data_IF_217288159436
#
_entry.id   IF_217288159436
#
_cell.length_a   1.000
_cell.length_b   1.000
_cell.length_c   1.000
_cell.angle_alpha   90.00
_cell.angle_beta   90.00
_cell.angle_gamma   90.00
#
_symmetry.space_group_name_H-M   'P 1'
#
loop_
_entity.id
_entity.type
_entity.pdbx_description
1 polymer ?
#
# COMPACT_ATOMS: atom_id res chain seq x y z
N UNK A 1 -0.48 5.25 18.95
CA UNK A 1 0.45 4.66 18.28
C UNK A 1 1.37 5.52 17.02
N UNK A 2 0.56 6.52 16.46
CA UNK A 2 1.52 7.79 15.48
C UNK A 2 2.36 8.47 17.04
N UNK A 3 2.14 8.82 17.81
CA UNK A 3 2.90 9.53 18.44
C UNK A 3 4.11 8.65 18.87
N UNK A 4 3.94 7.53 19.24
CA UNK A 4 5.37 6.48 19.93
C UNK A 4 6.44 5.82 18.43
N UNK A 5 5.51 5.81 17.03
CA UNK A 5 6.51 6.02 15.89
C UNK A 5 7.21 7.16 15.73
N UNK A 6 6.46 8.53 15.92
CA UNK A 6 7.33 9.78 15.62
C UNK A 6 8.83 9.53 16.57
N UNK A 7 8.44 9.62 17.72
CA UNK A 7 9.13 9.82 18.71
C UNK A 7 10.67 8.34 18.49
N UNK A 8 10.27 7.10 18.01
CA UNK A 8 11.30 6.08 17.85
C UNK A 8 11.72 6.85 16.60
N UNK A 9 11.13 7.12 15.77
CA UNK A 9 11.99 7.62 14.41
C UNK A 9 13.10 8.82 14.60
N UNK A 10 12.62 9.32 15.53
CA UNK A 10 13.62 11.15 16.13
C UNK A 10 14.24 10.26 16.61
N UNK A 11 14.18 9.00 17.40
CA UNK A 11 15.74 8.83 17.86
C UNK A 11 16.55 7.84 17.25
N UNK A 12 15.80 7.07 16.04
CA UNK A 12 16.82 6.43 14.72
C UNK A 12 17.45 7.22 14.37
N UNK A 13 16.82 8.97 13.96
CA UNK A 13 17.50 9.86 13.08
C UNK A 13 18.79 10.50 13.92
N UNK A 14 18.47 10.11 15.12
CA UNK A 14 19.05 11.02 16.45
C UNK A 14 20.37 9.79 15.80
N UNK A 15 20.27 8.48 16.44
CA UNK A 15 21.47 7.35 16.45
C UNK A 15 22.03 7.14 15.05
N UNK A 16 21.43 7.73 13.91
CA UNK A 16 22.04 7.76 12.62
C UNK A 16 23.17 8.71 12.40
N UNK A 17 22.89 9.89 12.76
CA UNK A 17 23.64 11.39 12.50
C UNK A 17 24.80 10.70 13.47
N UNK A 18 24.97 10.22 14.28
CA UNK A 18 26.18 10.02 15.34
C UNK A 18 27.24 9.41 14.41
N UNK A 19 28.28 9.24 14.81
CA UNK A 19 29.47 8.47 14.03
C UNK A 19 29.38 7.28 14.94
N UNK A 20 30.01 6.39 14.52
CA UNK A 20 30.02 5.06 15.17
C UNK A 20 30.88 4.60 16.69
N UNK A 21 32.12 5.44 16.86
CA UNK A 21 32.25 5.80 18.14
C UNK A 21 31.58 6.71 19.15
N UNK A 22 30.57 7.98 18.78
CA UNK A 22 30.12 8.42 19.32
C UNK A 22 28.75 7.67 19.89
N UNK A 23 28.46 6.94 19.08
CA UNK A 23 27.62 5.19 19.45
C UNK A 23 27.91 5.08 20.51
N UNK A 24 28.91 4.02 20.62
CA UNK A 24 29.62 3.00 21.26
C UNK A 24 29.20 3.74 22.86
N UNK A 25 29.92 4.98 22.97
CA UNK A 25 30.25 5.98 24.08
C UNK A 25 28.85 6.72 24.59
N UNK A 26 27.62 6.21 24.18
CA UNK A 26 26.42 6.23 24.10
C UNK A 26 25.98 5.18 24.96
N UNK A 27 26.26 3.65 25.05
CA UNK A 27 25.90 2.51 25.04
C UNK A 27 25.07 2.27 24.06
N UNK A 28 24.60 2.60 22.39
CA UNK A 28 23.96 2.23 21.32
C UNK A 28 25.08 1.08 20.76
N UNK A 29 24.64 0.10 20.97
CA UNK A 29 25.29 -1.42 20.57
C UNK A 29 24.89 -1.12 18.97
N UNK A 30 25.29 -1.55 18.09
CA UNK A 30 25.46 -1.58 15.96
C UNK A 30 24.57 -0.95 16.01
N UNK A 31 24.03 -0.94 14.70
CA UNK A 31 23.50 -0.02 13.56
C UNK A 31 22.20 0.04 14.16
N UNK A 32 22.07 1.64 14.16
CA UNK A 32 20.18 1.43 14.54
C UNK A 32 19.17 1.19 13.64
N UNK A 33 18.17 0.05 14.14
CA UNK A 33 17.20 -0.76 13.75
C UNK A 33 16.27 0.36 13.31
N UNK A 34 15.84 0.69 11.84
CA UNK A 34 14.61 1.37 11.56
C UNK A 34 13.14 1.17 12.03
N UNK A 35 12.57 1.91 12.35
CA UNK A 35 11.40 2.30 12.61
C UNK A 35 10.53 1.76 11.90
N UNK A 36 9.37 0.69 12.40
CA UNK A 36 8.77 -0.09 11.07
C UNK A 36 7.45 0.77 11.86
N UNK A 37 6.61 1.90 10.77
CA UNK A 37 4.97 2.03 11.31
C UNK A 37 4.24 0.93 11.16
N UNK A 38 3.34 0.95 12.40
CA UNK A 38 2.26 -0.15 12.00
C UNK A 38 1.15 1.13 12.16
N UNK A 39 0.81 0.66 10.89
CA UNK A 39 -0.99 1.36 10.00
C UNK A 39 -1.58 0.46 9.36
N UNK A 40 -2.54 0.13 9.28
CA UNK A 40 -3.96 -0.82 9.15
C UNK A 40 -4.18 -0.52 7.78
N UNK A 41 -4.60 1.27 8.11
CA UNK A 41 -5.43 1.97 6.63
C UNK A 41 -4.28 2.56 5.74
N UNK A 42 -4.45 2.50 4.69
CA UNK A 42 -3.33 3.04 4.36
C UNK A 42 -4.54 4.29 2.92
N UNK A 43 -4.12 5.54 2.24
CA UNK A 43 -4.72 6.26 1.74
C UNK A 43 -3.55 7.05 0.55
N UNK A 44 -4.05 7.47 -0.53
CA UNK A 44 -3.32 7.97 -1.62
C UNK A 44 -1.66 7.35 -1.60
N UNK A 45 -1.82 6.03 -1.99
CA UNK A 45 -0.48 5.11 -2.17
C UNK A 45 -0.06 4.47 -3.46
N UNK A 46 1.28 4.78 -4.25
CA UNK A 46 1.45 4.32 -5.35
C UNK A 46 1.62 2.56 -5.06
N UNK A 47 1.40 1.31 -5.67
CA UNK A 47 1.60 0.69 -5.59
C UNK A 47 3.22 -0.28 -4.78
N UNK A 48 3.71 0.08 -5.35
CA UNK A 48 5.45 -0.05 -5.08
C UNK A 48 5.11 0.46 -3.11
N UNK A 49 4.77 1.53 -2.75
CA UNK A 49 5.04 2.24 -1.39
C UNK A 49 3.59 1.07 -0.61
N UNK A 50 2.63 0.92 -1.24
CA UNK A 50 1.81 0.03 -0.84
C UNK A 50 2.46 -1.98 -0.20
N UNK A 51 2.97 -2.16 -1.44
CA UNK A 51 4.04 -3.36 -0.80
C UNK A 51 4.63 -2.84 0.11
N UNK A 52 5.56 -1.54 0.70
CA UNK A 52 6.65 -1.26 1.44
C UNK A 52 6.15 -1.59 2.76
N UNK A 53 4.77 -1.19 2.41
CA UNK A 53 3.77 -0.76 4.22
C UNK A 53 3.91 -2.17 4.22
N UNK A 54 3.51 -2.88 3.57
CA UNK A 54 2.55 -4.23 3.82
C UNK A 54 3.71 -5.28 4.39
N UNK A 55 5.07 -5.03 3.83
CA UNK A 55 6.29 -5.84 4.38
C UNK A 55 6.47 -5.19 5.89
N UNK A 56 6.19 -3.78 5.89
CA UNK A 56 6.46 -3.84 7.48
C UNK A 56 5.00 -4.43 8.54
N UNK A 57 3.47 -4.71 7.64
CA UNK A 57 2.54 -4.85 8.44
C UNK A 57 1.20 -6.61 7.78
N UNK A 58 2.52 -7.03 8.29
CA UNK A 58 1.88 -8.98 8.01
C UNK A 58 0.85 -9.57 7.96
N UNK A 59 0.18 -8.35 8.97
CA UNK A 59 -1.42 -9.10 9.33
C UNK A 59 -2.70 -8.50 8.24
N UNK A 60 -1.83 -7.76 7.21
CA UNK A 60 -2.27 -6.60 6.17
C UNK A 60 -2.66 -6.07 6.35
N UNK A 61 -2.88 -4.89 5.38
CA UNK A 61 -3.76 -3.45 5.34
C UNK A 61 -4.84 -3.33 4.50
N UNK A 62 -5.37 -2.05 4.68
CA UNK A 62 -6.73 -1.51 4.04
C UNK A 62 -6.31 -0.33 3.02
N UNK A 63 -6.48 0.29 2.18
CA UNK A 63 -6.14 1.08 1.19
C UNK A 63 -7.73 1.17 1.05
N UNK A 64 -8.08 2.86 1.84
CA UNK A 64 -8.60 3.68 1.89
C UNK A 64 -8.99 4.63 0.87
N UNK A 65 -9.55 4.38 -0.37
CA UNK A 65 -9.90 5.72 -1.29
C UNK A 65 -11.17 6.16 -1.15
N UNK A 66 -11.30 7.55 -1.03
CA UNK A 66 -11.79 8.71 -0.85
C UNK A 66 -12.10 8.97 -2.60
N UNK A 67 -13.32 8.49 -3.66
CA UNK A 67 -13.51 8.29 -4.51
C UNK A 67 -12.11 7.20 -5.43
N UNK A 68 -13.01 6.45 -5.36
CA UNK A 68 -12.09 5.03 -6.16
C UNK A 68 -12.32 5.24 -7.92
N UNK A 69 -13.06 6.06 -8.22
CA UNK A 69 -12.78 6.72 -9.41
C UNK A 69 -11.59 6.92 -10.18
N UNK A 70 -10.95 8.02 -8.95
CA UNK A 70 -9.30 8.34 -8.87
C UNK A 70 -8.38 6.93 -9.25
N UNK A 71 -8.77 6.45 -8.36
CA UNK A 71 -8.21 4.78 -7.99
C UNK A 71 -8.22 3.90 -9.50
N UNK A 72 -9.36 3.64 -9.96
CA UNK A 72 -9.53 3.18 -11.32
C UNK A 72 -8.48 4.10 -12.10
N UNK A 73 -8.91 5.52 -12.20
CA UNK A 73 -8.12 6.06 -13.59
C UNK A 73 -6.69 6.26 -13.28
N UNK A 74 -6.43 6.22 -12.08
CA UNK A 74 -4.87 5.39 -11.92
C UNK A 74 -4.49 4.74 -12.52
N UNK A 75 -4.96 2.96 -13.34
CA UNK A 75 -4.38 2.12 -13.63
C UNK A 75 -4.49 2.59 -15.09
N UNK A 76 -5.06 3.47 -15.73
CA UNK A 76 -4.81 3.87 -17.11
C UNK A 76 -3.66 4.78 -17.34
N UNK A 77 -3.04 5.64 -15.80
CA UNK A 77 -1.65 6.51 -16.39
C UNK A 77 -0.55 5.43 -15.85
N UNK A 78 -0.82 4.30 -15.32
CA UNK A 78 0.86 3.68 -15.23
C UNK A 78 0.47 2.22 -16.15
N UNK A 79 0.57 2.44 -17.43
CA UNK A 79 0.82 1.01 -18.21
C UNK A 79 -0.28 -0.02 -17.85
N UNK A 80 -1.51 0.46 -18.38
CA UNK A 80 -2.50 -0.68 -17.70
C UNK A 80 -2.65 -2.02 -17.59
N UNK A 81 -1.72 -2.62 -18.31
CA UNK A 81 -1.76 -3.96 -17.93
C UNK A 81 -1.20 -4.56 -16.90
N UNK A 82 -0.39 -3.86 -16.06
CA UNK A 82 1.08 -4.25 -14.80
C UNK A 82 -0.03 -3.98 -13.92
N UNK A 83 -0.65 -2.67 -13.56
CA UNK A 83 -1.51 -2.17 -12.27
C UNK A 83 -2.48 -3.04 -11.24
N UNK A 84 -3.26 -3.55 -12.80
CA UNK A 84 -4.80 -4.16 -12.91
C UNK A 84 -4.25 -5.63 -12.85
N UNK A 85 -3.21 -6.32 -13.24
CA UNK A 85 -2.29 -7.63 -12.66
C UNK A 85 -2.22 -7.77 -11.70
N UNK A 86 -1.70 -6.39 -11.00
CA UNK A 86 -0.69 -6.43 -9.54
C UNK A 86 -1.83 -6.98 -8.81
N UNK A 87 -3.01 -6.06 -9.10
CA UNK A 87 -4.75 -6.16 -7.65
C UNK A 87 -5.37 -7.18 -8.19
N UNK A 88 -5.24 -8.19 -9.25
CA UNK A 88 -5.80 -9.29 -9.34
C UNK A 88 -4.97 -10.08 -8.95
N UNK A 89 -3.35 -10.07 -9.13
CA UNK A 89 -2.48 -10.95 -7.94
C UNK A 89 -3.15 -10.94 -6.51
N UNK A 90 -3.04 -9.84 -5.98
CA UNK A 90 -3.28 -9.17 -4.85
C UNK A 90 -4.48 -10.11 -4.30
N UNK A 91 -5.81 -9.90 -4.86
CA UNK A 91 -7.19 -10.59 -4.91
C UNK A 91 -6.91 -11.76 -4.61
N UNK A 92 -5.94 -12.76 -5.56
CA UNK A 92 -6.31 -13.80 -5.03
C UNK A 92 -4.49 -14.47 -4.16
N UNK A 93 -4.61 -13.63 -3.15
CA UNK A 93 -3.40 -13.63 -2.30
C UNK A 93 -2.00 -14.37 -2.55
N UNK A 94 -1.55 -13.69 -4.01
CA UNK A 94 -0.23 -14.14 -4.64
C UNK A 94 0.78 -13.35 -3.76
N UNK A 95 2.30 -13.83 -3.30
CA UNK A 95 3.49 -13.04 -3.11
C UNK A 95 3.49 -11.94 -3.74
N UNK A 96 4.06 -10.80 -2.96
CA UNK A 96 4.72 -9.63 -3.89
C UNK A 96 6.32 -9.41 -3.41
N UNK A 97 6.56 -9.63 -4.78
CA UNK A 97 7.88 -9.37 -4.69
C UNK A 97 8.34 -8.42 -5.44
N UNK A 98 8.80 -7.14 -5.11
CA UNK A 98 9.84 -6.51 -5.44
C UNK A 98 11.24 -5.30 -5.40
N UNK A 99 11.93 -6.31 -6.48
CA UNK A 99 13.26 -6.15 -6.42
C UNK A 99 13.69 -4.95 -7.64
N UNK A 100 13.49 -3.86 -7.40
CA UNK A 100 13.87 -2.93 -7.98
C UNK A 100 15.54 -2.37 -8.03
N UNK A 101 16.21 -1.98 -8.76
CA UNK A 101 17.33 -1.29 -8.49
C UNK A 101 16.74 0.21 -7.54
N UNK A 102 17.91 0.74 -6.78
CA UNK A 102 17.60 1.94 -5.85
C UNK A 102 16.69 1.26 -4.77
N UNK A 103 16.42 0.68 -4.34
CA UNK A 103 15.20 0.66 -3.49
C UNK A 103 16.27 0.50 -2.30
N UNK A 104 16.21 1.08 -0.91
CA UNK A 104 16.74 0.42 0.46
C UNK A 104 17.07 -1.29 0.41
N UNK A 105 16.28 -2.17 0.29
CA UNK A 105 16.20 -3.42 0.05
C UNK A 105 14.99 -3.67 -0.64
N UNK A 106 14.94 -5.67 -0.91
CA UNK A 106 14.17 -6.24 -1.42
C UNK A 106 12.38 -6.37 -0.31
N UNK A 107 11.49 -6.31 -0.97
CA UNK A 107 10.47 -5.80 -0.91
C UNK A 107 9.73 -7.94 -1.14
N UNK A 108 9.07 -8.32 0.03
CA UNK A 108 8.91 -10.01 0.22
C UNK A 108 7.46 -9.81 1.30
N UNK A 109 6.48 -9.91 0.87
CA UNK A 109 4.87 -10.20 1.44
C UNK A 109 4.59 -11.67 0.93
N UNK A 110 4.85 -12.68 1.67
CA UNK A 110 4.28 -14.27 2.02
C UNK A 110 2.88 -14.24 0.93
N UNK A 111 1.91 -13.23 2.04
CA UNK A 111 0.44 -13.09 1.97
C UNK A 111 0.03 -12.23 1.49
N UNK A 112 -0.41 -11.74 -0.34
CA UNK A 112 -0.81 -10.27 -0.05
C UNK A 112 -2.68 -10.12 0.43
N UNK A 113 -2.79 -9.58 1.95
CA UNK A 113 -3.60 -9.41 2.11
C UNK A 113 -3.85 -7.93 2.69
N UNK A 114 -4.95 -7.48 1.03
CA UNK A 114 -4.88 -6.24 1.26
C UNK A 114 -6.23 -5.98 0.70
N UNK A 115 -6.84 -5.25 1.71
CA UNK A 115 -8.36 -4.98 1.15
C UNK A 115 -8.60 -3.79 0.75
N UNK A 116 -9.92 -3.16 -0.25
CA UNK A 116 -9.81 -1.74 -0.93
C UNK A 116 -11.44 -1.52 -0.11
N UNK A 117 -11.07 -0.39 -0.02
CA UNK A 117 -12.63 0.16 0.28
C UNK A 117 -12.80 1.70 -0.14
N UNK A 118 -13.56 2.52 -0.28
CA UNK A 118 -14.16 3.72 -0.52
C UNK A 118 -15.32 3.62 -1.36
N UNK A 119 -15.67 4.78 -1.41
CA UNK A 119 -16.95 5.42 -2.49
C UNK A 119 -16.45 5.59 -3.82
N UNK A 120 -17.62 5.28 -4.64
CA UNK A 120 -17.54 5.56 -6.09
C UNK A 120 -19.15 6.28 -6.60
N UNK A 121 -18.73 7.19 -7.31
CA UNK A 121 -20.14 7.84 -8.33
C UNK A 121 -20.57 6.88 -9.04
N UNK A 122 -21.96 6.64 -9.14
CA UNK A 122 -22.95 5.73 -9.75
C UNK A 122 -22.55 5.52 -11.48
N UNK A 123 -22.24 7.12 -11.80
CA UNK A 123 -22.02 7.43 -13.88
C UNK A 123 -20.75 7.33 -14.02
N UNK A 124 -19.62 7.15 -12.87
CA UNK A 124 -18.27 6.47 -13.03
C UNK A 124 -18.48 5.08 -13.36
N UNK A 125 -19.13 4.37 -12.46
CA UNK A 125 -19.26 2.99 -12.48
C UNK A 125 -19.79 2.38 -14.11
N UNK A 126 -20.85 3.14 -14.59
CA UNK A 126 -21.20 2.63 -16.00
C UNK A 126 -19.90 2.81 -17.09
N UNK A 127 -18.94 3.84 -16.63
CA UNK A 127 -17.70 3.96 -17.85
C UNK A 127 -16.77 2.99 -17.43
N UNK A 128 -16.91 2.55 -16.16
CA UNK A 128 -16.16 1.30 -15.98
C UNK A 128 -16.49 -0.25 -16.88
N UNK A 129 -17.44 -0.27 -16.28
CA UNK A 129 -18.26 -1.18 -17.30
C UNK A 129 -18.45 -1.72 -18.15
N UNK A 130 -17.87 -0.52 -19.58
CA UNK A 130 -17.85 -0.63 -20.91
C UNK A 130 -16.84 -0.58 -21.13
N UNK A 131 -15.25 -0.89 -20.67
CA UNK A 131 -14.22 -1.41 -21.12
C UNK A 131 -13.93 -2.64 -20.42
N UNK A 132 -12.92 -3.00 -21.65
CA UNK A 132 -12.11 -3.97 -21.47
C UNK A 132 -11.63 -5.02 -19.89
N UNK A 133 -12.01 -3.88 -18.89
CA UNK A 133 -11.72 -4.40 -17.54
C UNK A 133 -13.18 -5.29 -17.49
N UNK A 134 -14.21 -5.30 -17.67
CA UNK A 134 -15.40 -6.30 -17.59
C UNK A 134 -15.00 -7.92 -18.33
N UNK A 135 -13.90 -7.75 -19.40
CA UNK A 135 -13.68 -8.95 -19.78
C UNK A 135 -12.40 -9.94 -19.08
N UNK A 136 -11.66 -9.24 -18.35
CA UNK A 136 -10.52 -9.91 -17.48
C UNK A 136 -11.26 -10.24 -16.33
N UNK A 137 -12.26 -9.81 -16.03
CA UNK A 137 -13.12 -10.40 -14.53
C UNK A 137 -12.65 -9.35 -13.40
N UNK A 138 -11.83 -8.02 -13.27
CA UNK A 138 -11.54 -7.20 -12.49
C UNK A 138 -13.00 -6.76 -11.34
N UNK A 139 -13.81 -6.61 -12.28
CA UNK A 139 -14.68 -5.86 -11.61
C UNK A 139 -16.02 -7.17 -11.20
N UNK A 140 -15.31 -8.22 -11.18
CA UNK A 140 -16.53 -8.99 -10.56
C UNK A 140 -15.70 -9.82 -9.39
N UNK A 141 -14.62 -9.00 -8.82
CA UNK A 141 -13.99 -8.97 -7.16
C UNK A 141 -14.03 -7.88 -6.64
N UNK A 142 -15.39 -6.72 -7.18
CA UNK A 142 -15.29 -6.12 -6.38
C UNK A 142 -17.09 -6.00 -6.00
N UNK A 143 -17.05 -5.87 -4.72
CA UNK A 143 -18.26 -6.17 -4.00
C UNK A 143 -18.90 -4.20 -4.15
N UNK A 144 -20.21 -4.04 -5.09
CA UNK A 144 -21.03 -2.39 -4.84
C UNK A 144 -22.35 -2.94 -3.85
N UNK A 145 -22.50 -1.63 -3.14
CA UNK A 145 -23.31 -1.38 -2.35
C UNK A 145 -24.29 -0.09 -2.65
N UNK A 146 -24.67 -0.44 -3.61
CA UNK A 146 -26.01 0.75 -3.43
C UNK A 146 -26.94 1.07 -2.38
N UNK A 147 -27.53 1.95 -1.86
CA UNK A 147 -28.75 2.17 -1.16
C UNK A 147 -29.47 2.57 -2.16
N UNK A 148 -30.87 1.80 -2.28
CA UNK A 148 -32.32 1.77 -2.48
C UNK A 148 -32.91 2.92 -2.90
N UNK A 149 -32.19 4.20 -1.80
CA UNK A 149 -33.45 4.96 -2.20
C UNK A 149 -32.24 6.55 -1.97
N UNK A 150 -31.95 6.80 -2.81
CA UNK A 150 -31.09 7.85 -2.68
C UNK A 150 -31.65 8.60 -3.50
N UNK A 151 -32.32 9.73 -3.07
CA UNK A 151 -33.08 10.44 -3.08
C UNK A 151 -32.25 12.19 -3.46
#
# INVERSE_FOLDING_TARGET
>A
MAVLHKTKWAEYEQAMSLTKKAREEQGMDGIPEEPVQKKFVVSDITPECLAFVHDGNKRGICLYADELASWFKNFNRYSKSSEEQFWLSVFSGKPIIFDRKGMKRSISVKHSFISVIGTIQQGILKELAKGDRNQNGFLDRILFVLPENLD
#
